data_IF_082294209251
#
_entry.id   IF_082294209251
#
_cell.length_a   1.000
_cell.length_b   1.000
_cell.length_c   1.000
_cell.angle_alpha   90.00
_cell.angle_beta   90.00
_cell.angle_gamma   90.00
#
_symmetry.space_group_name_H-M   'P 1'
#
loop_
_entity.id
_entity.type
_entity.pdbx_description
1 polymer ?
#
# COMPACT_ATOMS: atom_id res chain seq x y z
N UNK A 1 -39.11 13.85 -39.55
CA UNK A 1 -37.72 13.41 -38.96
C UNK A 1 -37.71 14.16 -37.79
N UNK A 2 -37.64 13.57 -36.73
CA UNK A 2 -37.95 13.99 -35.34
C UNK A 2 -36.54 13.61 -34.82
N UNK A 3 -35.69 15.14 -34.21
CA UNK A 3 -34.78 14.90 -33.72
C UNK A 3 -34.69 13.92 -32.29
N UNK A 4 -34.20 12.92 -31.72
CA UNK A 4 -33.97 12.75 -30.08
C UNK A 4 -33.11 13.03 -29.77
N UNK A 5 -33.77 14.44 -28.73
CA UNK A 5 -32.80 14.96 -27.71
C UNK A 5 -31.77 13.71 -26.64
N UNK A 6 -30.93 13.16 -26.96
CA UNK A 6 -29.91 12.65 -25.88
C UNK A 6 -29.78 13.36 -24.61
N UNK A 7 -30.56 12.50 -23.56
CA UNK A 7 -30.45 13.01 -22.12
C UNK A 7 -29.10 12.73 -21.62
N UNK A 8 -28.69 13.65 -20.77
CA UNK A 8 -27.31 14.20 -19.97
C UNK A 8 -27.39 12.65 -19.29
N UNK A 9 -26.07 11.86 -19.32
CA UNK A 9 -25.93 11.11 -18.30
C UNK A 9 -25.70 11.49 -16.55
N UNK A 10 -26.73 11.22 -15.59
CA UNK A 10 -26.40 11.55 -14.33
C UNK A 10 -24.66 10.99 -14.04
N UNK A 11 -23.97 12.04 -13.12
CA UNK A 11 -22.73 11.49 -12.68
C UNK A 11 -23.20 10.33 -11.36
N UNK A 12 -22.53 8.96 -11.90
CA UNK A 12 -22.73 7.94 -10.66
C UNK A 12 -22.48 8.33 -9.33
N UNK A 13 -22.71 8.41 -8.45
CA UNK A 13 -21.53 9.17 -7.22
C UNK A 13 -21.67 7.73 -6.37
N UNK A 14 -20.41 7.89 -6.64
CA UNK A 14 -19.60 6.75 -5.89
C UNK A 14 -20.26 6.96 -4.11
N UNK A 15 -20.56 5.85 -3.42
CA UNK A 15 -20.88 5.45 -2.17
C UNK A 15 -20.07 6.21 -1.21
N UNK A 16 -20.70 6.58 0.26
CA UNK A 16 -19.89 6.98 1.03
C UNK A 16 -18.94 6.18 1.53
N UNK A 17 -17.54 6.56 1.40
CA UNK A 17 -17.08 5.69 2.60
C UNK A 17 -16.94 5.32 3.78
N UNK A 18 -16.83 4.27 4.76
CA UNK A 18 -17.61 4.02 5.63
C UNK A 18 -16.53 4.48 6.74
N UNK A 19 -16.69 5.31 7.73
CA UNK A 19 -16.34 6.42 8.87
C UNK A 19 -15.21 5.81 9.65
N UNK A 20 -14.84 4.68 9.78
CA UNK A 20 -13.94 4.08 10.53
C UNK A 20 -12.62 4.34 9.87
N UNK A 21 -11.57 4.74 10.84
CA UNK A 21 -10.06 5.09 10.76
C UNK A 21 -9.21 3.58 10.61
N UNK A 22 -8.97 3.48 10.02
CA UNK A 22 -7.83 2.23 10.09
C UNK A 22 -6.38 2.93 10.89
N UNK A 23 -5.93 3.89 10.49
CA UNK A 23 -4.82 4.87 11.66
C UNK A 23 -5.10 5.95 11.35
N UNK A 24 -4.20 6.35 12.62
CA UNK A 24 -4.20 7.76 13.16
C UNK A 24 -3.01 8.06 14.26
N UNK A 25 -2.65 9.27 13.43
CA UNK A 25 -1.66 9.64 14.08
C UNK A 25 -1.27 11.03 14.63
N UNK A 26 -1.29 11.57 15.48
CA UNK A 26 -1.21 12.73 16.40
C UNK A 26 0.09 13.33 16.72
N UNK A 27 0.43 14.43 16.43
CA UNK A 27 1.69 14.84 17.24
C UNK A 27 3.06 13.64 17.24
N UNK A 28 3.23 13.31 16.01
CA UNK A 28 4.32 11.90 16.34
C UNK A 28 5.83 12.68 15.97
N UNK A 29 6.11 12.56 17.14
CA UNK A 29 7.59 13.02 16.90
C UNK A 29 8.71 11.95 17.20
N UNK A 30 10.01 11.16 16.26
CA UNK A 30 10.74 10.50 16.30
C UNK A 30 12.42 11.13 16.49
N UNK A 31 12.83 10.54 17.67
CA UNK A 31 14.50 10.74 17.37
C UNK A 31 15.36 9.51 17.67
N UNK A 32 16.43 9.55 17.05
CA UNK A 32 17.43 8.39 17.18
C UNK A 32 18.76 9.14 17.59
N UNK A 33 19.23 8.78 18.79
CA UNK A 33 20.33 9.36 20.10
C UNK A 33 19.60 11.05 19.59
N UNK A 34 21.02 11.72 18.89
CA UNK A 34 20.36 13.18 18.31
C UNK A 34 20.24 13.86 17.45
N UNK A 35 19.30 12.84 16.76
CA UNK A 35 18.86 13.31 15.13
C UNK A 35 17.69 12.85 15.44
N UNK A 36 16.77 14.51 15.19
CA UNK A 36 15.40 14.12 15.20
C UNK A 36 15.42 13.62 13.38
N UNK A 37 14.38 12.52 13.39
CA UNK A 37 13.80 12.02 12.22
C UNK A 37 12.32 12.23 11.65
N UNK A 38 11.67 12.66 12.67
CA UNK A 38 9.92 12.50 12.56
C UNK A 38 9.15 13.99 13.75
N UNK A 39 9.27 14.91 13.17
CA UNK A 39 8.40 16.28 13.87
C UNK A 39 6.94 16.20 13.37
N UNK A 40 6.46 16.33 14.76
CA UNK A 40 4.76 16.60 14.92
C UNK A 40 4.05 16.46 13.54
N UNK A 41 4.08 14.92 13.24
CA UNK A 41 3.72 14.11 12.28
C UNK A 41 2.52 14.06 12.39
N UNK A 42 1.40 14.65 11.91
CA UNK A 42 0.11 14.20 12.21
C UNK A 42 -1.01 13.63 10.76
N UNK A 43 -1.34 12.27 10.76
CA UNK A 43 -2.12 11.80 9.43
C UNK A 43 -3.32 10.82 9.58
N UNK A 44 -4.18 10.58 9.23
CA UNK A 44 -4.70 9.71 9.21
C UNK A 44 -5.13 8.79 7.74
N UNK A 45 -5.68 7.74 8.16
CA UNK A 45 -6.05 6.91 6.81
C UNK A 45 -7.38 5.68 6.95
N UNK A 46 -8.25 6.05 6.02
CA UNK A 46 -9.66 5.41 5.98
C UNK A 46 -9.48 4.02 5.65
N UNK A 47 -11.00 3.07 6.18
CA UNK A 47 -10.93 2.07 5.99
C UNK A 47 -11.12 2.13 4.23
N UNK A 48 -10.66 1.31 3.40
CA UNK A 48 -10.76 1.34 1.64
C UNK A 48 -9.89 2.93 1.35
N UNK A 49 -9.21 3.05 1.89
CA UNK A 49 -8.34 4.17 1.74
C UNK A 49 -6.91 3.64 1.11
N UNK A 50 -6.40 4.50 0.22
CA UNK A 50 -5.01 4.55 -0.32
C UNK A 50 -4.60 5.61 -0.02
N UNK A 51 -3.43 5.73 1.27
CA UNK A 51 -2.35 6.44 1.17
C UNK A 51 -0.92 6.21 0.45
N UNK A 52 -0.58 7.41 -0.36
CA UNK A 52 1.14 7.04 -0.80
C UNK A 52 1.29 8.52 0.38
N UNK A 53 2.56 7.71 0.41
CA UNK A 53 3.44 8.57 1.23
C UNK A 53 4.91 8.54 0.65
N UNK A 54 5.23 9.72 0.36
CA UNK A 54 6.47 10.26 -0.95
C UNK A 54 7.58 11.34 -0.38
N UNK A 55 8.61 11.25 -0.41
CA UNK A 55 9.87 11.92 -0.46
C UNK A 55 10.87 11.56 -0.38
N UNK A 56 12.04 12.28 -0.10
CA UNK A 56 13.49 12.05 -0.39
C UNK A 56 13.80 10.75 0.16
N UNK A 57 15.08 10.12 -0.42
CA UNK A 57 15.42 9.09 0.90
C UNK A 57 16.28 9.58 2.34
N UNK A 58 15.52 9.06 3.14
CA UNK A 58 15.99 9.80 5.12
C UNK A 58 15.17 10.61 5.46
N UNK A 59 14.01 11.00 4.38
CA UNK A 59 12.80 11.81 4.92
C UNK A 59 11.93 11.35 6.53
N UNK A 60 12.26 9.69 6.60
CA UNK A 60 11.51 9.49 7.67
C UNK A 60 10.28 8.48 7.40
N UNK A 61 10.04 8.19 6.28
CA UNK A 61 8.62 7.40 5.52
C UNK A 61 9.37 6.08 6.09
N UNK A 62 10.09 5.32 5.89
CA UNK A 62 10.15 3.72 6.57
C UNK A 62 10.07 3.85 8.01
N UNK A 63 10.26 4.86 8.82
CA UNK A 63 10.17 5.30 9.81
C UNK A 63 8.87 5.03 10.45
N UNK A 64 7.85 6.12 9.78
CA UNK A 64 6.33 6.26 9.93
C UNK A 64 6.20 4.74 10.20
N UNK A 65 6.09 4.33 8.78
CA UNK A 65 5.93 2.97 8.44
C UNK A 65 6.11 1.73 9.54
N UNK A 66 7.39 1.55 10.07
CA UNK A 66 7.59 0.84 11.02
C UNK A 66 6.91 1.23 12.30
N UNK A 67 6.53 2.30 12.41
CA UNK A 67 5.90 3.27 13.88
C UNK A 67 4.52 2.18 13.67
N UNK A 68 3.85 2.85 12.60
CA UNK A 68 2.41 1.87 12.41
C UNK A 68 2.68 0.72 12.86
N UNK A 69 3.58 -0.06 11.91
CA UNK A 69 3.49 -1.78 11.90
C UNK A 69 4.14 -2.26 13.48
N UNK A 70 3.93 -1.53 14.51
CA UNK A 70 4.62 -1.78 15.97
C UNK A 70 5.66 -2.16 16.51
N UNK A 71 6.45 -1.74 14.85
CA UNK A 71 8.55 -2.19 15.41
C UNK A 71 9.40 -1.18 15.72
N UNK A 72 8.75 0.03 15.95
CA UNK A 72 9.47 1.16 16.66
C UNK A 72 8.36 1.87 17.84
N UNK A 73 8.67 1.63 18.97
CA UNK A 73 7.44 1.58 20.17
C UNK A 73 7.78 2.90 20.77
N UNK A 74 9.30 3.00 20.69
CA UNK A 74 9.60 4.60 21.68
C UNK A 74 9.18 5.51 20.49
N UNK A 75 8.58 6.73 20.96
CA UNK A 75 8.31 7.33 20.36
C UNK A 75 7.43 8.67 21.07
N UNK A 76 7.19 10.07 20.46
CA UNK A 76 6.16 11.18 21.05
C UNK A 76 5.12 11.09 20.40
N UNK A 77 4.02 11.41 21.00
CA UNK A 77 2.68 12.04 20.47
C UNK A 77 1.31 10.16 20.74
N UNK A 78 0.79 10.37 19.72
CA UNK A 78 -0.20 9.13 19.95
C UNK A 78 -0.30 8.29 18.39
N UNK A 79 -0.60 7.49 18.23
CA UNK A 79 -0.55 6.23 17.10
C UNK A 79 -1.55 5.30 17.58
N UNK A 80 -2.93 5.13 17.06
CA UNK A 80 -3.96 4.62 16.83
C UNK A 80 -3.57 3.76 15.88
N UNK A 81 -3.78 2.25 15.63
CA UNK A 81 -4.03 1.29 14.47
C UNK A 81 -5.37 0.20 14.77
N UNK A 82 -5.86 0.00 14.09
CA UNK A 82 -7.19 -0.61 14.16
C UNK A 82 -6.74 -1.99 13.84
N UNK A 83 -6.44 -2.82 14.71
CA UNK A 83 -6.77 -4.35 14.74
C UNK A 83 -5.16 -4.91 15.04
N UNK A 84 -4.58 -5.61 13.64
CA UNK A 84 -3.13 -5.89 13.44
C UNK A 84 -2.95 -5.35 12.09
N UNK A 85 -2.05 -4.39 11.92
CA UNK A 85 -1.45 -3.71 11.18
C UNK A 85 -0.63 -5.09 10.30
N UNK A 86 -0.77 -5.07 8.95
CA UNK A 86 0.07 -6.47 8.09
C UNK A 86 1.22 -5.49 7.32
N UNK A 87 2.42 -6.10 6.80
CA UNK A 87 3.25 -4.71 6.02
C UNK A 87 3.85 -6.31 5.23
N UNK A 88 4.07 -5.51 4.01
CA UNK A 88 4.89 -5.86 2.46
C UNK A 88 5.89 -5.25 2.50
N UNK A 89 7.55 -5.65 2.81
CA UNK A 89 8.41 -4.89 3.08
C UNK A 89 9.21 -4.89 1.00
N UNK A 90 10.10 -4.19 0.83
CA UNK A 90 10.14 -4.07 -0.22
C UNK A 90 11.39 -5.16 -0.96
N UNK A 91 12.29 -6.04 0.16
CA UNK A 91 12.62 -7.12 0.20
C UNK A 91 11.32 -8.51 0.30
N UNK A 92 11.09 -9.45 -0.39
CA UNK A 92 10.07 -9.89 0.08
C UNK A 92 10.01 -11.08 1.44
N UNK A 93 11.27 -10.95 2.01
CA UNK A 93 11.86 -12.11 3.09
C UNK A 93 10.73 -13.06 3.20
N UNK A 94 11.24 -13.97 2.38
CA UNK A 94 10.37 -15.20 2.28
C UNK A 94 11.17 -16.08 3.13
N UNK A 95 10.40 -16.84 4.14
CA UNK A 95 11.43 -17.89 4.92
C UNK A 95 12.08 -18.84 3.89
N UNK A 96 13.30 -19.32 3.54
CA UNK A 96 13.60 -20.01 2.72
C UNK A 96 13.41 -21.49 2.45
N UNK A 97 13.08 -21.99 4.06
CA UNK A 97 12.72 -23.11 4.37
C UNK A 97 11.23 -23.34 4.49
N UNK A 98 10.45 -22.70 4.12
CA UNK A 98 8.95 -22.87 4.04
C UNK A 98 8.65 -22.60 2.38
N UNK A 99 8.08 -23.93 1.80
CA UNK A 99 7.31 -23.53 0.78
C UNK A 99 6.45 -22.32 0.60
N UNK A 100 5.98 -22.03 -0.62
CA UNK A 100 5.49 -20.56 -0.99
C UNK A 100 3.92 -20.79 -0.28
N UNK A 101 3.39 -21.79 -0.55
CA UNK A 101 2.07 -21.77 1.03
C UNK A 101 2.52 -21.97 2.33
N UNK A 102 3.23 -22.75 2.35
CA UNK A 102 3.70 -22.41 4.21
C UNK A 102 3.83 -20.91 4.54
N UNK A 103 4.97 -20.32 3.38
CA UNK A 103 5.36 -18.84 3.57
C UNK A 103 3.76 -17.73 4.01
N UNK A 104 3.21 -18.30 2.88
CA UNK A 104 1.52 -17.56 3.12
C UNK A 104 1.12 -17.41 4.08
N UNK A 105 0.75 -18.62 4.87
CA UNK A 105 0.08 -19.36 6.21
C UNK A 105 0.98 -18.90 7.58
N UNK A 106 2.29 -18.97 6.97
CA UNK A 106 2.71 -17.76 8.21
C UNK A 106 2.58 -16.69 8.01
N UNK A 107 1.88 -16.32 7.33
CA UNK A 107 1.15 -14.35 7.69
C UNK A 107 0.36 -14.73 8.93
N UNK A 108 -0.28 -15.71 9.07
CA UNK A 108 -1.64 -15.81 9.58
C UNK A 108 -0.89 -15.27 11.14
N UNK A 109 -1.81 -14.74 12.34
CA UNK A 109 -1.78 -14.50 13.40
C UNK A 109 -2.99 -15.27 14.31
N UNK A 110 -3.84 -15.97 13.72
CA UNK A 110 -4.75 -16.37 14.59
C UNK A 110 -4.59 -17.67 14.60
N UNK A 111 -4.64 -17.98 15.76
CA UNK A 111 -4.33 -19.81 16.34
C UNK A 111 -5.61 -20.69 16.54
N UNK A 112 -6.77 -20.32 15.85
CA UNK A 112 -8.30 -20.83 16.25
C UNK A 112 -8.19 -21.42 15.02
N UNK A 113 -7.81 -21.48 13.84
CA UNK A 113 -7.81 -22.11 12.89
C UNK A 113 -7.14 -23.22 12.11
N UNK A 114 -7.66 -24.60 11.87
CA UNK A 114 -6.48 -25.99 11.32
C UNK A 114 -5.54 -25.39 10.33
N UNK A 115 -4.60 -26.16 10.65
CA UNK A 115 -3.93 -26.46 9.23
C UNK A 115 -4.51 -26.63 7.96
N UNK A 116 -5.65 -27.45 7.73
CA UNK A 116 -6.27 -27.59 6.54
C UNK A 116 -6.80 -26.28 6.14
N UNK A 117 -7.37 -25.56 6.83
CA UNK A 117 -7.84 -24.54 6.37
C UNK A 117 -7.43 -23.47 6.49
N UNK A 118 -6.28 -23.07 6.72
CA UNK A 118 -5.55 -22.15 6.77
C UNK A 118 -4.65 -22.32 5.55
N UNK A 119 -4.61 -23.62 4.97
CA UNK A 119 -3.93 -23.89 3.45
C UNK A 119 -4.48 -23.48 2.31
N UNK A 120 -6.02 -23.56 2.33
CA UNK A 120 -7.37 -23.66 1.89
C UNK A 120 -7.07 -21.85 1.66
N UNK A 121 -6.91 -21.41 2.45
CA UNK A 121 -7.25 -19.95 2.97
C UNK A 121 -5.96 -19.02 1.71
N UNK A 122 -4.50 -20.18 2.10
CA UNK A 122 -3.56 -19.60 1.51
C UNK A 122 -3.34 -19.92 -0.21
N UNK A 123 -3.56 -20.89 -0.45
CA UNK A 123 -4.36 -21.48 -1.72
C UNK A 123 -5.15 -20.56 -2.32
N UNK A 124 -6.23 -20.15 -2.04
CA UNK A 124 -7.40 -19.49 -2.39
C UNK A 124 -6.78 -17.66 -2.48
N UNK A 125 -5.63 -17.27 -1.85
CA UNK A 125 -4.52 -15.63 -2.05
C UNK A 125 -3.59 -15.98 -3.22
N UNK A 126 -2.83 -17.46 -3.30
CA UNK A 126 -1.91 -17.07 -3.91
C UNK A 126 -3.22 -17.87 -5.43
N UNK A 127 -3.75 -18.23 -5.52
CA UNK A 127 -4.73 -17.90 -7.19
C UNK A 127 -4.89 -16.73 -7.15
N UNK A 128 -5.45 -15.47 -6.22
CA UNK A 128 -5.75 -14.55 -6.02
C UNK A 128 -4.38 -13.42 -6.96
N UNK A 129 -3.43 -13.90 -6.27
CA UNK A 129 -2.17 -13.06 -7.16
C UNK A 129 -1.59 -13.82 -7.96
N UNK A 130 -2.00 -14.96 -8.81
CA UNK A 130 -1.70 -15.64 -10.12
C UNK A 130 -0.75 -16.87 -9.68
N UNK A 131 -0.58 -17.12 -8.90
CA UNK A 131 0.18 -17.91 -8.11
C UNK A 131 0.24 -19.19 -7.98
N UNK A 132 -1.39 -19.80 -8.45
CA UNK A 132 -1.93 -21.24 -7.78
C UNK A 132 -1.32 -22.31 -8.51
N UNK A 133 0.01 -22.30 -9.63
CA UNK A 133 0.50 -23.29 -9.67
C UNK A 133 2.00 -23.59 -8.87
N UNK A 134 2.02 -22.87 -7.88
CA UNK A 134 3.00 -22.00 -7.48
C UNK A 134 3.21 -22.53 -5.71
N UNK A 135 2.07 -23.03 -5.69
CA UNK A 135 2.10 -23.31 -3.87
C UNK A 135 2.94 -24.71 -3.25
N UNK A 136 3.54 -25.63 -4.26
CA UNK A 136 4.75 -26.00 -3.61
C UNK A 136 6.04 -25.77 -3.96
N UNK A 137 6.43 -24.79 -4.63
CA UNK A 137 7.62 -24.49 -5.40
C UNK A 137 8.14 -23.80 -3.92
N UNK A 138 9.77 -23.45 -4.07
CA UNK A 138 10.54 -23.10 -3.16
C UNK A 138 11.01 -21.79 -3.00
N UNK A 139 10.89 -20.44 -2.39
CA UNK A 139 11.27 -18.95 -2.63
C UNK A 139 12.59 -18.85 -3.66
N UNK A 140 13.64 -20.13 -3.71
CA UNK A 140 14.64 -20.02 -4.92
C UNK A 140 14.31 -19.81 -6.08
N UNK A 141 13.24 -20.45 -6.11
CA UNK A 141 13.13 -20.89 -7.87
C UNK A 141 11.90 -20.24 -8.33
N UNK A 142 11.99 -18.33 -7.15
CA UNK A 142 10.82 -17.31 -7.83
C UNK A 142 11.56 -16.88 -8.52
N UNK A 143 10.99 -15.97 -9.57
CA UNK A 143 11.19 -14.68 -9.76
C UNK A 143 11.13 -13.56 -8.69
N UNK A 144 11.60 -12.38 -8.52
CA UNK A 144 11.40 -11.33 -7.91
C UNK A 144 10.54 -10.70 -7.98
N UNK A 145 9.20 -10.43 -8.98
CA UNK A 145 7.60 -10.58 -8.79
C UNK A 145 6.91 -11.68 -8.29
N UNK A 146 7.32 -12.86 -8.62
CA UNK A 146 6.82 -14.07 -8.26
C UNK A 146 6.92 -13.62 -6.34
N UNK A 147 8.01 -13.47 -5.96
CA UNK A 147 8.12 -13.21 -4.37
C UNK A 147 7.79 -12.18 -3.86
N UNK A 148 7.55 -11.43 -4.44
CA UNK A 148 6.86 -9.57 -4.07
C UNK A 148 5.42 -10.15 -4.00
N UNK A 149 4.74 -10.94 -4.59
CA UNK A 149 3.24 -11.72 -4.84
C UNK A 149 2.84 -12.35 -3.61
N UNK A 150 3.73 -13.48 -3.41
CA UNK A 150 3.83 -14.23 -2.60
C UNK A 150 3.81 -13.45 -0.93
N UNK A 151 4.67 -12.44 -0.79
CA UNK A 151 5.03 -11.50 0.15
C UNK A 151 3.49 -11.07 0.56
N UNK A 152 2.85 -10.25 -0.76
CA UNK A 152 1.30 -9.55 -0.31
C UNK A 152 0.74 -10.48 0.13
N UNK A 153 1.08 -12.32 -0.52
CA UNK A 153 -0.35 -13.20 -0.16
C UNK A 153 -0.02 -13.16 1.44
N UNK A 154 0.76 -13.53 1.54
CA UNK A 154 1.72 -13.51 3.20
C UNK A 154 1.06 -12.27 4.16
N UNK A 155 0.75 -10.81 3.51
CA UNK A 155 0.11 -9.94 4.40
C UNK A 155 -0.92 -9.72 4.16
N UNK A 156 -2.01 -10.15 3.75
CA UNK A 156 -3.47 -10.24 3.10
C UNK A 156 -3.90 -11.52 4.05
N UNK A 157 -3.24 -12.64 4.57
CA UNK A 157 -3.98 -13.82 5.03
C UNK A 157 -4.09 -13.68 6.46
N UNK A 158 -4.24 -12.22 6.85
CA UNK A 158 -4.26 -12.30 8.27
C UNK A 158 -5.45 -11.47 8.51
N UNK A 159 -6.11 -11.05 7.25
CA UNK A 159 -6.77 -10.33 6.80
C UNK A 159 -7.14 -8.79 8.00
N UNK A 160 -5.90 -8.05 7.27
CA UNK A 160 -5.15 -7.05 8.21
C UNK A 160 -6.76 -5.70 8.08
N UNK A 161 -6.76 -4.76 8.77
CA UNK A 161 -7.39 -4.31 9.05
C UNK A 161 -6.71 -2.34 8.42
N UNK A 162 -5.31 -2.43 8.13
CA UNK A 162 -3.93 -1.60 8.04
C UNK A 162 -3.06 -2.45 7.50
N UNK A 163 -3.24 -2.01 6.12
CA UNK A 163 -1.92 -2.79 5.09
C UNK A 163 -0.28 -1.71 4.81
N UNK A 164 0.60 -2.03 5.19
CA UNK A 164 1.67 -1.21 5.39
C UNK A 164 2.67 -1.69 4.12
N UNK A 165 2.52 -0.82 3.02
CA UNK A 165 3.52 -1.50 1.53
C UNK A 165 4.78 -0.57 1.50
N UNK A 166 5.78 -1.14 2.22
CA UNK A 166 7.37 -0.18 2.21
C UNK A 166 7.84 -0.33 0.46
N UNK A 167 8.01 0.34 -0.48
CA UNK A 167 8.19 -0.12 -2.02
C UNK A 167 7.80 -1.02 -2.33
N UNK A 168 6.96 -1.75 -2.96
CA UNK A 168 6.53 -2.79 -2.93
C UNK A 168 6.91 -3.32 -4.24
N UNK A 169 6.69 -2.11 -5.24
CA UNK A 169 7.18 -2.49 -6.57
C UNK A 169 8.37 -1.97 -6.94
N UNK A 170 9.69 -1.83 -6.08
CA UNK A 170 10.49 -0.87 -6.44
C UNK A 170 11.73 -1.86 -7.60
N UNK A 171 11.73 -3.20 -6.92
CA UNK A 171 12.53 -4.23 -7.67
C UNK A 171 12.42 -4.65 -9.13
N UNK A 172 11.01 -4.52 -9.23
CA UNK A 172 10.40 -5.18 -10.38
C UNK A 172 10.55 -4.34 -11.40
N UNK A 173 10.95 -5.07 -12.55
CA UNK A 173 10.95 -4.13 -14.39
C UNK A 173 9.71 -3.33 -14.82
N UNK A 174 9.80 -3.05 -15.72
CA UNK A 174 8.64 -2.26 -16.12
C UNK A 174 7.27 -2.72 -16.65
N UNK A 175 7.43 -3.81 -17.20
CA UNK A 175 6.22 -4.35 -17.40
C UNK A 175 5.66 -5.58 -15.71
N UNK A 176 6.34 -6.11 -15.77
CA UNK A 176 5.87 -6.75 -13.99
C UNK A 176 5.61 -5.84 -13.06
N UNK A 177 6.35 -4.48 -13.15
CA UNK A 177 5.66 -3.25 -11.99
C UNK A 177 4.42 -3.38 -12.33
N UNK A 178 3.91 -2.73 -13.89
CA UNK A 178 2.45 -2.19 -14.21
C UNK A 178 1.36 -3.74 -13.86
N UNK A 179 2.01 -4.77 -13.83
CA UNK A 179 1.06 -6.50 -13.85
C UNK A 179 0.73 -6.39 -12.36
N UNK A 180 1.63 -6.24 -11.62
CA UNK A 180 1.79 -6.23 -10.17
C UNK A 180 0.67 -5.30 -9.59
N UNK A 181 1.05 -3.91 -9.96
CA UNK A 181 0.20 -3.11 -9.89
C UNK A 181 -1.26 -3.26 -9.79
N UNK A 182 -1.41 -3.52 -11.08
CA UNK A 182 -3.40 -3.83 -11.33
C UNK A 182 -3.65 -5.00 -11.00
N UNK A 183 -2.86 -6.02 -10.31
CA UNK A 183 -2.96 -7.56 -9.72
C UNK A 183 -3.88 -6.41 -7.93
N UNK A 184 -2.75 -6.12 -7.15
CA UNK A 184 -3.06 -5.02 -6.56
C UNK A 184 -3.80 -4.40 -6.07
N UNK A 185 -4.02 -3.34 -7.09
CA UNK A 185 -5.59 -2.54 -7.29
C UNK A 185 -6.83 -3.72 -7.59
N UNK A 186 -6.74 -4.21 -7.94
CA UNK A 186 -8.12 -5.51 -7.83
C UNK A 186 -8.17 -6.08 -7.02
N UNK A 187 -7.12 -6.62 -6.03
CA UNK A 187 -7.01 -7.14 -4.75
C UNK A 187 -7.66 -6.31 -3.56
N UNK A 188 -6.80 -5.24 -3.58
CA UNK A 188 -7.54 -3.94 -2.80
C UNK A 188 -9.15 -3.10 -2.69
N UNK A 189 -9.35 -3.38 -3.90
CA UNK A 189 -10.92 -2.95 -4.53
C UNK A 189 -12.08 -3.87 -3.98
N UNK A 190 -11.55 -4.77 -3.79
CA UNK A 190 -12.62 -5.96 -2.97
C UNK A 190 -12.04 -6.09 -1.50
N UNK A 191 -11.49 -5.49 -1.05
CA UNK A 191 -11.19 -5.50 0.79
C UNK A 191 -10.96 -4.10 1.31
N UNK A 192 -11.83 -4.11 2.32
CA UNK A 192 -12.46 -2.66 2.93
C UNK A 192 -11.17 -2.17 4.30
N UNK A 193 -9.69 -2.56 4.01
CA UNK A 193 -8.56 -2.36 5.12
C UNK A 193 -8.14 -0.63 4.62
N UNK A 194 -7.66 0.46 5.39
CA UNK A 194 -6.75 0.99 4.91
C UNK A 194 -5.30 0.59 4.74
N UNK A 195 -4.80 1.56 3.69
CA UNK A 195 -3.48 1.64 3.15
C UNK A 195 -2.56 2.39 3.40
N UNK A 196 -1.06 2.24 3.87
CA UNK A 196 -0.55 2.88 3.40
C UNK A 196 1.14 2.52 2.60
N UNK A 197 0.76 3.12 1.48
CA UNK A 197 1.80 3.27 0.22
C UNK A 197 3.33 3.87 0.30
N UNK A 198 4.44 3.45 0.52
CA UNK A 198 5.79 4.03 0.82
C UNK A 198 6.25 4.19 -0.45
N UNK A 199 6.39 4.88 -1.29
CA UNK A 199 7.25 4.63 -2.81
C UNK A 199 8.15 6.18 -2.48
N UNK A 200 8.86 6.18 -3.60
CA UNK A 200 10.17 7.00 -4.55
C UNK A 200 9.29 7.67 -5.94
N UNK A 201 8.69 6.72 -6.46
CA UNK A 201 7.73 6.68 -7.74
C UNK A 201 6.88 7.58 -7.97
N UNK A 202 6.67 8.98 -8.30
CA UNK A 202 5.97 9.96 -7.99
C UNK A 202 4.37 9.85 -9.40
N UNK A 203 5.00 8.87 -10.15
CA UNK A 203 3.63 8.15 -11.43
C UNK A 203 2.97 7.04 -10.97
N UNK A 204 3.70 6.28 -9.91
CA UNK A 204 3.28 5.09 -8.86
C UNK A 204 2.08 5.46 -7.40
N UNK A 205 2.33 6.65 -6.99
CA UNK A 205 1.63 7.17 -6.03
C UNK A 205 0.28 7.96 -6.36
N UNK A 206 0.15 8.32 -7.89
CA UNK A 206 -0.62 8.93 -8.61
C UNK A 206 -1.72 7.77 -9.19
N UNK A 207 -0.89 6.88 -9.70
CA UNK A 207 -1.94 5.35 -10.32
C UNK A 207 -2.58 4.91 -9.12
N UNK A 208 -2.15 4.65 -7.91
CA UNK A 208 -2.16 3.78 -6.41
C UNK A 208 -2.91 4.49 -5.50
N UNK A 209 -2.38 5.67 -5.31
CA UNK A 209 -2.98 6.26 -4.06
C UNK A 209 -4.43 7.47 -3.98
N UNK A 210 -5.25 7.32 -3.47
CA UNK A 210 -6.18 8.08 -3.37
C UNK A 210 -5.97 9.76 -2.60
N UNK A 211 -5.15 9.79 -2.19
CA UNK A 211 -4.14 10.37 -1.23
C UNK A 211 -3.05 10.47 -1.59
N UNK A 212 -2.29 11.18 -1.35
CA UNK A 212 -0.59 11.70 -1.47
C UNK A 212 -0.16 12.30 -0.54
N UNK A 213 0.48 12.38 0.30
CA UNK A 213 1.24 12.79 1.31
C UNK A 213 2.76 13.02 1.21
N UNK A 214 3.38 14.10 1.13
CA UNK A 214 4.70 14.46 1.01
C UNK A 214 5.15 14.68 2.34
N UNK A 215 6.95 13.77 2.66
CA UNK A 215 7.30 13.95 3.34
C UNK A 215 8.97 14.77 3.14
N UNK A 216 8.77 15.56 4.04
CA UNK A 216 9.97 16.73 3.78
C UNK A 216 11.20 16.88 5.09
N UNK A 217 12.18 17.12 5.15
CA UNK A 217 13.09 16.79 6.73
C UNK A 217 12.13 16.37 7.76
N UNK A 218 11.54 15.05 8.02
CA UNK A 218 10.52 14.82 8.96
C UNK A 218 9.76 15.44 9.39
N UNK A 219 8.90 16.42 8.95
CA UNK A 219 7.41 17.24 8.23
C UNK A 219 7.09 16.54 7.38
N UNK A 220 5.80 17.07 7.65
CA UNK A 220 4.61 16.63 6.50
C UNK A 220 4.37 18.00 5.60
N UNK A 221 4.77 18.41 4.53
CA UNK A 221 5.33 19.58 3.89
C UNK A 221 3.81 20.08 3.01
N UNK A 222 3.01 18.38 2.62
CA UNK A 222 1.63 18.84 1.70
C UNK A 222 0.80 17.60 1.49
N UNK A 223 -0.28 17.68 1.23
CA UNK A 223 -0.82 16.35 1.18
C UNK A 223 -1.74 16.72 -0.18
N UNK A 224 -1.88 15.71 -1.08
CA UNK A 224 -2.85 16.16 -2.33
C UNK A 224 -3.93 15.10 -2.49
N UNK A 225 -5.47 15.17 -2.70
CA UNK A 225 -5.97 14.13 -2.84
C UNK A 225 -5.89 13.97 -4.67
N UNK A 226 -5.94 12.89 -5.03
CA UNK A 226 -6.23 12.36 -6.43
C UNK A 226 -7.51 12.13 -6.78
N UNK A 227 -8.34 13.28 -7.36
CA UNK A 227 -9.53 12.91 -7.80
C UNK A 227 -9.56 12.48 -9.34
N UNK A 228 -9.35 11.28 -9.67
CA UNK A 228 -9.13 10.36 -10.80
C UNK A 228 -9.73 9.31 -10.67
N UNK A 229 -10.65 8.82 -11.48
CA UNK A 229 -11.46 7.39 -11.09
C UNK A 229 -10.54 6.12 -11.48
N UNK A 230 -10.49 5.08 -10.68
CA UNK A 230 -9.60 3.69 -10.38
C UNK A 230 -10.25 2.83 -11.37
N UNK A 231 -9.75 2.09 -12.26
CA UNK A 231 -8.12 2.43 -12.54
C UNK A 231 -7.86 3.98 -13.30
N UNK A 232 -6.67 3.97 -12.82
CA UNK A 232 -6.34 5.50 -13.17
C UNK A 232 -5.81 5.00 -14.55
N UNK A 233 -6.11 5.73 -16.08
CA UNK A 233 -5.46 6.09 -17.25
C UNK A 233 -4.00 6.88 -17.19
N UNK A 234 -3.02 6.38 -17.11
CA UNK A 234 -1.68 7.00 -17.55
C UNK A 234 -2.03 7.55 -18.25
N UNK A 235 -2.63 7.84 -19.09
CA UNK A 235 -2.81 8.88 -20.81
C UNK A 235 -3.63 10.23 -20.47
N UNK A 236 -4.45 9.88 -19.19
CA UNK A 236 -5.23 10.97 -18.48
C UNK A 236 -4.65 12.60 -18.89
N UNK A 237 -5.00 13.23 -19.10
CA UNK A 237 -4.02 14.73 -19.26
C UNK A 237 -3.89 15.18 -17.76
N UNK A 238 -5.19 14.62 -16.68
CA UNK A 238 -4.94 14.93 -15.37
C UNK A 238 -3.79 14.01 -14.60
N UNK A 239 -3.58 13.36 -14.58
CA UNK A 239 -2.70 12.57 -14.58
C UNK A 239 -1.20 13.25 -14.72
N UNK A 240 -1.22 13.26 -15.66
CA UNK A 240 0.35 13.92 -16.11
C UNK A 240 0.36 15.57 -15.45
N UNK A 241 -0.96 16.13 -14.96
CA UNK A 241 -0.79 17.44 -13.93
C UNK A 241 -0.52 17.06 -12.38
N UNK A 242 -1.02 15.78 -11.91
CA UNK A 242 -1.02 15.70 -10.49
C UNK A 242 0.80 14.98 -10.45
N UNK A 243 1.37 14.55 -11.35
CA UNK A 243 2.61 14.09 -11.82
C UNK A 243 3.43 14.98 -11.60
N UNK A 244 3.12 16.27 -12.68
CA UNK A 244 3.88 17.38 -12.44
C UNK A 244 4.15 18.31 -11.33
N UNK A 245 2.86 18.02 -10.67
CA UNK A 245 2.87 19.12 -9.22
C UNK A 245 3.72 18.29 -8.35
N UNK A 246 3.34 17.44 -8.06
CA UNK A 246 3.95 16.37 -7.38
C UNK A 246 5.74 16.63 -7.29
N UNK A 247 6.63 16.36 -8.27
CA UNK A 247 7.13 16.88 -9.15
C UNK A 247 8.04 18.06 -8.29
N UNK A 248 7.26 19.02 -8.77
CA UNK A 248 7.54 20.51 -8.67
C UNK A 248 7.57 20.73 -6.90
N UNK A 249 6.69 20.14 -6.25
CA UNK A 249 6.55 20.10 -4.96
C UNK A 249 7.82 19.36 -3.94
N UNK A 250 8.66 18.17 -4.83
CA UNK A 250 9.44 17.17 -3.95
C UNK A 250 10.79 17.98 -4.72
N UNK A 251 10.44 19.26 -5.20
CA UNK A 251 11.70 20.09 -5.98
C UNK A 251 12.81 19.51 -6.68
N UNK A 252 11.65 18.11 -7.80
CA UNK A 252 12.79 17.49 -8.62
C UNK A 252 12.65 18.78 -9.85
N UNK A 253 13.68 19.74 -10.15
CA UNK A 253 13.90 20.28 -11.46
C UNK A 253 14.67 19.05 -12.45
N UNK A 254 13.23 19.28 -13.37
CA UNK A 254 14.23 18.53 -14.94
C UNK A 254 14.83 19.19 -15.56
#
# INVERSE_FOLDING_TARGET
MTTQLQQPIKPTTTPPKPTSSAATVQGLSKSFGNREVLTDINLSIERGEVVALIGRSGSGKSTILKILAGLIPEHSGSVEVAGYPAVAFQEPRLFPWLSVIDNVVAGLNRTEISKEQARKEAAALLKEVGLEDFESSWPETLSGGQSQRVSLARALISNPELLLLDEPFGALDALTRITAQQLWLNTAASRNFGVMLVTHDVAEAVALADRVILLEDGHISAEITIELPTPRDRNNPQFAHYTAELLRLLKVTS
#
